data_IF_074706192732
#
_entry.id   IF_074706192732
#
_cell.length_a   1.000
_cell.length_b   1.000
_cell.length_c   1.000
_cell.angle_alpha   90.00
_cell.angle_beta   90.00
_cell.angle_gamma   90.00
#
_symmetry.space_group_name_H-M   'P 1'
#
loop_
_entity.id
_entity.type
_entity.pdbx_description
1 polymer ?
#
# COMPACT_ATOMS: atom_id res chain seq x y z
N UNK A 1 -9.72 17.86 13.37
CA UNK A 1 -9.49 16.50 13.51
C UNK A 1 -8.50 15.77 12.72
N UNK A 2 -8.74 16.07 11.40
CA UNK A 2 -7.83 15.46 10.47
C UNK A 2 -6.51 16.14 10.04
N UNK A 3 -6.50 17.63 10.42
CA UNK A 3 -5.49 18.42 10.11
C UNK A 3 -4.36 18.43 10.87
N UNK A 4 -4.64 17.35 11.93
CA UNK A 4 -3.55 17.14 13.29
C UNK A 4 -2.78 15.90 12.92
N UNK A 5 -3.14 14.77 12.41
CA UNK A 5 -2.87 13.56 12.02
C UNK A 5 -2.10 13.95 10.34
N UNK A 6 -2.54 15.04 9.50
CA UNK A 6 -1.57 15.46 8.41
C UNK A 6 0.29 15.97 8.65
N UNK A 7 -0.05 17.00 9.93
CA UNK A 7 0.89 17.71 9.90
C UNK A 7 2.20 16.92 10.19
N UNK A 8 2.07 16.02 11.40
CA UNK A 8 2.94 15.29 12.25
C UNK A 8 3.40 14.56 10.98
N UNK A 9 2.59 13.52 10.18
CA UNK A 9 3.46 12.76 9.04
C UNK A 9 4.77 13.54 8.28
N UNK A 10 4.23 14.70 7.42
CA UNK A 10 5.28 15.13 6.98
C UNK A 10 6.71 15.29 7.73
N UNK A 11 6.41 15.11 9.04
CA UNK A 11 7.45 15.40 9.43
C UNK A 11 8.36 14.33 9.61
N UNK A 12 7.46 13.41 10.02
CA UNK A 12 8.03 11.73 10.15
C UNK A 12 8.76 11.44 9.12
N UNK A 13 7.89 10.97 8.13
CA UNK A 13 8.15 10.28 6.75
C UNK A 13 8.13 10.98 5.37
N UNK A 14 8.51 12.38 5.35
CA UNK A 14 8.60 13.15 4.47
C UNK A 14 9.61 13.87 4.29
N UNK A 15 10.68 14.24 5.28
CA UNK A 15 11.44 14.77 6.01
C UNK A 15 12.83 14.38 5.07
N UNK A 16 12.70 14.00 4.17
CA UNK A 16 13.73 13.16 3.37
C UNK A 16 15.33 14.10 2.80
N UNK A 17 16.29 13.10 3.07
CA UNK A 17 17.17 13.62 2.12
C UNK A 17 17.27 13.39 1.19
N UNK A 18 17.94 13.59 0.04
CA UNK A 18 17.85 13.39 -1.56
C UNK A 18 19.74 13.23 -1.88
N UNK A 19 19.93 12.14 -2.30
CA UNK A 19 21.47 12.40 -2.75
C UNK A 19 21.68 11.28 -4.02
N UNK A 20 21.93 11.97 -5.06
CA UNK A 20 22.16 10.91 -6.29
C UNK A 20 21.13 10.56 -6.62
N UNK A 21 19.86 11.33 -6.20
CA UNK A 21 18.64 10.85 -7.36
C UNK A 21 18.04 9.55 -6.12
N UNK A 22 18.56 9.29 -4.99
CA UNK A 22 17.83 8.19 -4.03
C UNK A 22 17.87 9.54 -3.18
N UNK A 23 16.19 8.70 -2.54
CA UNK A 23 15.43 9.45 -1.26
C UNK A 23 15.76 8.63 -0.16
N UNK A 24 16.17 9.22 0.67
CA UNK A 24 16.51 8.39 2.20
C UNK A 24 16.57 9.25 3.20
N UNK A 25 16.40 8.26 4.61
CA UNK A 25 16.38 8.96 5.76
C UNK A 25 17.24 8.21 6.69
N UNK A 26 17.94 9.19 7.52
CA UNK A 26 19.27 9.16 8.32
C UNK A 26 18.39 8.15 9.63
N UNK A 27 19.17 7.03 9.84
CA UNK A 27 18.20 6.36 11.32
C UNK A 27 18.87 7.20 12.43
N UNK A 28 19.45 8.20 12.49
CA UNK A 28 19.70 9.18 14.01
C UNK A 28 18.70 10.58 13.67
N UNK A 29 18.16 10.66 11.94
CA UNK A 29 17.60 11.62 12.59
C UNK A 29 16.07 10.92 12.54
N UNK A 30 15.81 9.83 12.28
CA UNK A 30 14.42 9.33 12.51
C UNK A 30 13.91 9.02 13.81
N UNK A 31 15.58 8.77 14.86
CA UNK A 31 15.35 8.85 16.33
C UNK A 31 15.23 9.54 17.17
N UNK A 32 15.47 10.77 16.49
CA UNK A 32 14.97 11.86 17.05
C UNK A 32 13.40 12.29 16.95
N UNK A 33 12.91 11.93 15.71
CA UNK A 33 11.24 12.35 14.99
C UNK A 33 10.98 11.00 15.96
N UNK A 34 11.52 9.80 16.55
CA UNK A 34 10.36 8.66 17.16
C UNK A 34 10.45 9.12 18.42
N UNK A 35 11.65 9.98 19.40
CA UNK A 35 11.14 10.56 20.60
C UNK A 35 12.33 9.57 21.28
N UNK A 36 13.15 8.95 20.68
CA UNK A 36 14.19 8.27 21.52
C UNK A 36 15.10 9.73 21.29
N UNK A 37 15.95 9.65 22.05
CA UNK A 37 17.12 10.18 22.84
C UNK A 37 18.55 9.17 22.42
N UNK A 38 18.64 8.37 22.85
CA UNK A 38 19.51 7.26 22.81
C UNK A 38 19.78 6.34 21.56
N UNK A 39 20.77 6.63 20.80
CA UNK A 39 20.84 5.59 19.73
C UNK A 39 21.03 4.06 20.06
N UNK A 40 21.66 3.98 21.29
CA UNK A 40 21.40 2.34 21.50
C UNK A 40 20.64 1.71 22.02
N UNK A 41 19.05 1.99 22.47
CA UNK A 41 18.03 2.13 22.55
C UNK A 41 17.09 1.85 20.81
N UNK A 42 17.49 2.57 20.78
CA UNK A 42 16.75 2.63 19.23
C UNK A 42 17.29 1.54 17.96
N UNK A 43 19.20 1.42 18.64
CA UNK A 43 18.95 -0.02 17.34
C UNK A 43 18.30 -1.08 17.88
N UNK A 44 17.32 -1.36 18.93
CA UNK A 44 16.87 -2.41 19.15
C UNK A 44 15.94 -2.33 18.44
N UNK A 45 15.13 -1.23 18.13
CA UNK A 45 14.25 -1.32 16.65
C UNK A 45 14.76 -1.30 15.37
N UNK A 46 15.98 -0.77 15.00
CA UNK A 46 16.35 -0.94 14.05
C UNK A 46 17.00 -2.93 13.60
N UNK A 47 17.25 -3.17 14.47
CA UNK A 47 17.66 -4.95 14.61
C UNK A 47 16.17 -5.54 14.69
N UNK A 48 14.92 -5.06 15.04
CA UNK A 48 13.87 -5.86 14.96
C UNK A 48 13.46 -5.57 13.34
N UNK A 49 13.49 -4.70 12.88
CA UNK A 49 13.13 -4.30 11.39
C UNK A 49 14.04 -5.31 10.62
N UNK A 50 15.38 -5.04 10.98
CA UNK A 50 16.26 -5.36 9.90
C UNK A 50 15.72 -7.74 9.91
N UNK A 51 15.69 -7.78 11.45
CA UNK A 51 14.76 -9.33 11.25
C UNK A 51 14.28 -9.91 10.47
N UNK A 52 12.75 -8.56 10.48
CA UNK A 52 11.87 -9.01 9.59
C UNK A 52 12.46 -9.20 8.05
N UNK A 53 13.54 -8.49 7.79
CA UNK A 53 13.58 -8.31 6.36
C UNK A 53 14.32 -9.55 6.01
N UNK A 54 15.32 -9.72 6.88
CA UNK A 54 16.04 -11.43 7.03
C UNK A 54 15.16 -12.65 7.10
N UNK A 55 14.29 -12.82 7.84
CA UNK A 55 12.96 -13.68 7.91
C UNK A 55 11.95 -13.82 6.93
N UNK A 56 11.93 -12.67 5.78
CA UNK A 56 11.16 -12.42 4.71
C UNK A 56 11.93 -12.85 3.37
N UNK A 57 12.99 -13.14 3.61
CA UNK A 57 14.22 -12.72 2.50
C UNK A 57 14.26 -11.27 1.55
N UNK A 58 13.71 -10.32 2.42
CA UNK A 58 13.73 -8.75 1.66
C UNK A 58 15.16 -8.29 1.45
N UNK A 59 15.84 -7.85 0.46
CA UNK A 59 17.04 -7.26 0.11
C UNK A 59 17.15 -6.50 1.37
N UNK A 60 18.21 -6.91 1.93
CA UNK A 60 18.47 -5.60 2.65
C UNK A 60 19.77 -4.40 2.33
N UNK A 61 20.27 -4.64 1.25
CA UNK A 61 21.31 -3.31 1.04
C UNK A 61 20.08 -2.24 0.78
N UNK A 62 19.00 -2.75 -0.44
CA UNK A 62 18.00 -1.66 -0.55
C UNK A 62 17.00 -1.21 0.49
N UNK A 63 17.40 -1.57 1.53
CA UNK A 63 16.58 -0.95 2.65
C UNK A 63 17.22 -0.33 4.11
N UNK A 64 18.18 -0.79 4.02
CA UNK A 64 19.38 -0.73 5.09
C UNK A 64 20.43 -0.27 4.26
N UNK A 65 21.08 1.02 4.44
CA UNK A 65 22.58 0.99 3.90
C UNK A 65 23.42 1.92 5.05
N UNK A 66 24.26 0.95 5.56
CA UNK A 66 25.26 1.47 6.34
C UNK A 66 25.85 2.62 6.00
N UNK A 67 26.26 3.22 7.07
CA UNK A 67 27.37 4.85 6.69
C UNK A 67 28.00 5.10 8.32
N UNK A 68 29.01 5.66 7.53
CA UNK A 68 29.57 6.43 8.92
C UNK A 68 29.11 7.94 8.64
N UNK A 69 28.80 8.72 9.26
CA UNK A 69 28.59 10.15 9.81
C UNK A 69 29.28 10.94 10.51
N UNK A 70 29.78 12.46 10.35
CA UNK A 70 30.43 13.28 11.28
C UNK A 70 29.13 13.82 11.75
N UNK A 71 29.09 14.02 13.08
CA UNK A 71 27.94 14.58 13.79
C UNK A 71 28.47 15.23 14.92
N UNK A 72 29.14 16.38 15.22
CA UNK A 72 29.04 17.01 16.33
C UNK A 72 30.93 17.08 16.64
N UNK A 73 31.51 16.95 15.40
CA UNK A 73 32.61 16.75 15.00
C UNK A 73 33.07 15.14 15.26
N UNK A 74 32.29 14.26 15.16
CA UNK A 74 33.03 12.79 15.90
C UNK A 74 32.55 12.31 15.07
N UNK A 75 32.86 11.00 13.95
CA UNK A 75 32.13 9.87 13.36
C UNK A 75 31.33 9.18 14.21
N UNK A 76 30.29 8.94 13.54
CA UNK A 76 29.22 8.22 14.07
C UNK A 76 28.88 6.62 13.34
N UNK A 77 28.63 5.56 13.97
CA UNK A 77 27.69 4.47 12.99
C UNK A 77 26.11 5.26 12.90
N UNK A 78 25.62 5.42 11.31
CA UNK A 78 24.35 5.28 11.41
C UNK A 78 23.87 4.55 9.75
N UNK A 79 22.48 4.67 9.74
CA UNK A 79 22.20 4.15 8.33
C UNK A 79 21.62 5.23 7.45
N UNK A 80 21.65 4.72 6.08
CA UNK A 80 20.41 5.45 5.34
C UNK A 80 19.31 4.24 4.81
N UNK A 81 18.22 5.08 5.26
CA UNK A 81 16.98 4.33 5.16
C UNK A 81 16.19 4.16 4.13
N UNK A 82 15.80 3.31 3.41
CA UNK A 82 14.18 3.41 2.33
C UNK A 82 13.45 3.77 3.56
N UNK A 83 12.62 4.40 2.43
CA UNK A 83 11.00 4.65 3.32
C UNK A 83 10.18 3.58 3.89
N UNK A 84 10.42 2.54 3.06
CA UNK A 84 10.04 0.96 3.66
C UNK A 84 10.61 0.85 5.20
N UNK A 85 12.14 1.12 5.66
CA UNK A 85 12.59 0.71 6.16
C UNK A 85 12.61 1.72 7.43
N UNK A 86 11.93 3.11 7.26
CA UNK A 86 11.31 3.82 8.47
C UNK A 86 10.37 3.36 8.75
N UNK A 87 9.32 2.54 7.90
CA UNK A 87 7.96 2.10 8.37
C UNK A 87 8.29 0.60 9.50
N UNK A 88 9.20 -0.29 8.78
CA UNK A 88 8.92 -1.13 9.70
C UNK A 88 9.83 -0.68 11.06
N UNK A 89 11.04 -0.01 11.15
CA UNK A 89 11.30 0.58 12.53
C UNK A 89 10.39 1.16 13.39
N UNK A 90 9.24 1.96 12.85
CA UNK A 90 8.58 2.65 13.46
C UNK A 90 6.76 1.74 14.02
N UNK A 91 6.98 0.74 13.09
CA UNK A 91 6.21 -0.42 13.91
C UNK A 91 6.75 -1.31 14.85
N UNK A 92 8.16 -1.35 14.75
CA UNK A 92 8.65 -1.80 15.82
C UNK A 92 9.44 -1.35 16.85
N UNK A 93 9.19 -0.52 16.97
CA UNK A 93 9.49 0.71 18.19
C UNK A 93 8.68 0.88 19.66
N UNK A 94 9.11 1.22 20.44
CA UNK A 94 8.38 1.68 21.56
C UNK A 94 7.30 1.83 21.76
N UNK A 95 5.53 1.64 21.89
CA UNK A 95 4.55 2.39 21.54
C UNK A 95 4.45 3.28 22.54
N UNK A 96 5.08 3.28 24.51
CA UNK A 96 4.95 4.18 24.98
C UNK A 96 5.62 4.91 24.67
N UNK A 97 6.30 5.87 23.68
CA UNK A 97 6.35 7.02 23.26
C UNK A 97 5.41 7.42 22.08
N UNK A 98 5.10 8.40 22.83
CA UNK A 98 3.64 9.46 22.35
C UNK A 98 4.35 9.43 20.67
N UNK A 99 4.98 9.61 20.17
CA UNK A 99 5.44 9.72 18.69
C UNK A 99 6.00 8.36 17.84
N UNK A 100 6.14 7.66 18.53
CA UNK A 100 5.86 6.16 18.21
C UNK A 100 4.63 5.79 17.96
N UNK A 101 3.69 5.72 18.56
CA UNK A 101 2.02 6.01 18.89
C UNK A 101 1.66 6.66 17.73
N UNK A 102 1.82 7.73 17.37
CA UNK A 102 1.30 8.79 16.15
C UNK A 102 1.81 8.19 15.20
N UNK A 103 2.95 8.07 15.07
CA UNK A 103 3.61 7.00 13.79
C UNK A 103 3.07 6.07 13.36
N UNK A 104 2.25 4.87 14.28
CA UNK A 104 1.84 3.65 13.96
C UNK A 104 0.17 3.76 14.08
N UNK A 105 -0.51 4.66 14.27
CA UNK A 105 -2.02 5.34 14.09
C UNK A 105 -1.85 5.71 12.88
N UNK A 106 -0.91 6.72 12.30
CA UNK A 106 -0.87 7.20 10.79
C UNK A 106 -0.67 5.90 9.94
N UNK A 107 0.06 4.85 10.31
CA UNK A 107 0.79 3.80 9.34
C UNK A 107 -1.08 3.20 8.92
N UNK A 108 -1.50 2.52 10.26
CA UNK A 108 -2.56 2.47 10.45
C UNK A 108 -3.90 2.65 9.41
N UNK A 109 -3.92 4.14 9.67
CA UNK A 109 -4.49 4.47 8.79
C UNK A 109 -4.48 4.93 7.48
N UNK A 110 -3.32 5.00 7.00
CA UNK A 110 -2.70 5.24 5.85
C UNK A 110 -3.36 3.76 4.79
N UNK A 111 -3.08 2.79 5.59
CA UNK A 111 -3.34 1.44 5.04
C UNK A 111 -5.10 1.35 4.91
N UNK A 112 -5.55 1.96 5.60
CA UNK A 112 -6.98 2.09 5.45
C UNK A 112 -7.64 2.43 4.60
N UNK A 113 -7.31 3.85 4.22
CA UNK A 113 -7.50 4.63 3.03
C UNK A 113 -6.59 3.90 1.58
N UNK A 114 -5.70 3.23 1.28
CA UNK A 114 -5.16 2.61 0.29
C UNK A 114 -5.88 1.37 0.19
N UNK A 115 -6.84 0.23 0.59
CA UNK A 115 -7.42 -0.64 0.49
C UNK A 115 -8.66 0.00 0.34
N UNK A 116 -9.20 1.22 0.86
CA UNK A 116 -10.57 1.61 0.78
C UNK A 116 -10.35 2.14 -1.26
N UNK A 117 -9.13 3.09 -1.81
CA UNK A 117 -8.86 3.07 -2.70
C UNK A 117 -8.91 2.10 -3.74
N UNK A 118 -8.62 1.13 -3.39
CA UNK A 118 -8.10 0.25 -4.50
C UNK A 118 -9.54 -0.79 -4.47
N UNK A 119 -10.49 -1.15 -3.69
CA UNK A 119 -11.51 -1.26 -4.08
C UNK A 119 -12.39 -0.32 -4.97
N UNK A 120 -12.22 0.53 -4.48
CA UNK A 120 -13.11 1.83 -5.09
C UNK A 120 -12.72 1.90 -6.82
N UNK A 121 -11.54 2.01 -7.39
CA UNK A 121 -10.60 1.53 -8.63
C UNK A 121 -11.11 0.14 -8.95
N UNK A 122 -11.29 -0.97 -8.59
CA UNK A 122 -11.91 -2.36 -9.22
C UNK A 122 -13.21 -2.40 -8.91
N UNK A 123 -14.15 -1.50 -8.47
CA UNK A 123 -15.51 -1.92 -8.53
C UNK A 123 -15.59 -0.58 -9.98
N UNK A 124 -15.08 0.32 -10.14
CA UNK A 124 -15.28 1.04 -11.00
C UNK A 124 -14.80 0.27 -12.24
N UNK A 125 -13.87 -0.19 -12.34
CA UNK A 125 -13.12 -1.32 -13.59
C UNK A 125 -14.31 -2.30 -13.69
N UNK A 126 -14.86 -2.54 -12.33
CA UNK A 126 -15.95 -4.19 -13.02
C UNK A 126 -17.34 -3.36 -13.84
N UNK A 127 -17.34 -1.90 -13.48
CA UNK A 127 -18.63 -1.88 -13.87
C UNK A 127 -18.27 -1.33 -15.37
N UNK A 128 -17.47 -0.58 -15.75
CA UNK A 128 -16.79 -0.81 -17.39
C UNK A 128 -16.96 -1.64 -18.44
N UNK A 129 -16.19 -2.64 -17.83
CA UNK A 129 -16.10 -4.10 -17.99
C UNK A 129 -17.42 -4.52 -18.55
N UNK A 130 -18.69 -4.42 -17.36
CA UNK A 130 -20.02 -4.81 -17.42
C UNK A 130 -20.63 -4.15 -18.91
N UNK A 131 -20.83 -3.22 -18.53
CA UNK A 131 -20.74 -2.23 -19.72
C UNK A 131 -20.80 -2.41 -20.67
N UNK A 132 -19.48 -2.62 -21.33
CA UNK A 132 -19.12 -3.34 -22.32
C UNK A 132 -19.42 -4.41 -22.95
N UNK A 133 -19.44 -5.70 -21.88
CA UNK A 133 -20.02 -6.75 -22.07
C UNK A 133 -21.12 -6.89 -22.76
N UNK A 134 -22.10 -6.02 -22.32
CA UNK A 134 -23.79 -5.54 -22.10
C UNK A 134 -24.00 -5.28 -23.49
N UNK A 135 -23.08 -4.25 -24.00
CA UNK A 135 -23.04 -3.77 -25.07
C UNK A 135 -22.84 -4.99 -26.38
N UNK A 136 -21.67 -5.64 -26.42
CA UNK A 136 -21.16 -6.50 -27.16
C UNK A 136 -22.24 -7.89 -27.12
N UNK A 137 -23.08 -8.27 -26.18
CA UNK A 137 -24.06 -9.31 -26.20
C UNK A 137 -24.99 -8.47 -26.54
N UNK A 138 -25.55 -7.17 -27.11
CA UNK A 138 -26.58 -6.32 -27.76
C UNK A 138 -26.11 -7.08 -28.96
N UNK A 139 -24.73 -6.58 -29.22
CA UNK A 139 -24.40 -6.65 -30.58
C UNK A 139 -24.58 -8.05 -31.31
N UNK A 140 -23.91 -9.31 -30.93
CA UNK A 140 -24.00 -10.37 -30.92
C UNK A 140 -25.60 -11.15 -31.16
N UNK A 141 -26.48 -10.63 -30.05
CA UNK A 141 -27.55 -11.07 -29.86
C UNK A 141 -28.42 -10.45 -31.02
N UNK A 142 -28.23 -9.14 -31.25
CA UNK A 142 -28.83 -8.80 -32.80
C UNK A 142 -28.28 -9.48 -33.77
N UNK A 143 -27.08 -10.12 -34.08
CA UNK A 143 -26.65 -10.72 -35.18
C UNK A 143 -27.12 -11.81 -35.37
N UNK A 144 -26.76 -12.98 -34.27
CA UNK A 144 -28.07 -14.19 -34.53
C UNK A 144 -28.98 -14.45 -34.26
N UNK A 145 -29.94 -13.56 -33.59
CA UNK A 145 -31.41 -12.80 -34.49
C UNK A 145 -31.47 -13.06 -35.45
N UNK A 146 -30.86 -11.36 -36.58
CA UNK A 146 -30.51 -11.41 -38.28
C UNK A 146 -30.56 -12.60 -39.12
N UNK A 147 -29.36 -13.66 -38.34
CA UNK A 147 -29.26 -15.24 -39.08
C UNK A 147 -30.34 -16.52 -38.55
N UNK A 148 -31.46 -16.09 -37.87
CA UNK A 148 -32.34 -16.81 -37.81
C UNK A 148 -31.92 -18.18 -36.75
N UNK A 149 -30.69 -17.75 -35.81
CA UNK A 149 -30.30 -19.33 -35.49
C UNK A 149 -31.61 -20.11 -34.76
N UNK A 150 -32.29 -21.27 -35.21
CA UNK A 150 -32.93 -22.07 -34.51
C UNK A 150 -32.73 -22.06 -33.14
N UNK A 151 -31.79 -22.16 -32.30
CA UNK A 151 -31.50 -21.81 -31.05
C UNK A 151 -31.21 -20.62 -29.94
N UNK A 152 -31.84 -19.61 -30.46
CA UNK A 152 -31.77 -18.34 -29.87
C UNK A 152 -32.08 -18.23 -28.42
N UNK A 153 -32.84 -19.16 -28.08
CA UNK A 153 -33.03 -19.17 -26.78
C UNK A 153 -32.05 -19.55 -26.04
N UNK A 154 -31.83 -20.86 -26.22
CA UNK A 154 -30.22 -21.34 -25.51
C UNK A 154 -28.91 -20.51 -25.55
N UNK A 155 -29.46 -20.22 -26.21
CA UNK A 155 -28.15 -18.89 -26.80
C UNK A 155 -28.37 -18.01 -25.73
N UNK A 156 -29.21 -17.44 -25.18
CA UNK A 156 -29.60 -15.97 -24.63
C UNK A 156 -29.51 -16.45 -22.97
N UNK A 157 -29.92 -17.75 -22.59
CA UNK A 157 -30.01 -18.18 -21.41
C UNK A 157 -28.45 -18.73 -21.11
N UNK A 158 -27.71 -19.05 -21.98
CA UNK A 158 -26.31 -19.37 -21.31
C UNK A 158 -25.65 -17.95 -21.38
N UNK A 159 -25.98 -16.69 -22.16
CA UNK A 159 -24.84 -15.50 -21.76
C UNK A 159 -25.62 -14.59 -20.48
N UNK A 160 -27.25 -14.90 -20.39
CA UNK A 160 -27.44 -14.40 -18.66
C UNK A 160 -26.90 -15.51 -17.64
N UNK A 161 -26.42 -16.99 -17.39
CA UNK A 161 -25.96 -17.38 -16.63
C UNK A 161 -24.47 -17.53 -16.69
N UNK A 162 -23.80 -16.95 -18.02
CA UNK A 162 -22.42 -16.75 -17.37
C UNK A 162 -22.16 -14.99 -17.23
N UNK A 163 -23.19 -13.65 -17.37
CA UNK A 163 -23.08 -12.69 -16.57
C UNK A 163 -23.60 -12.65 -14.84
N UNK A 164 -24.43 -13.36 -14.71
CA UNK A 164 -25.34 -13.20 -13.45
C UNK A 164 -25.12 -14.28 -12.71
N UNK A 165 -24.68 -15.17 -13.13
CA UNK A 165 -24.46 -16.57 -12.76
C UNK A 165 -26.07 -17.25 -12.76
N UNK A 166 -26.49 -16.82 -13.07
CA UNK A 166 -28.16 -16.73 -13.17
C UNK A 166 -29.17 -17.16 -14.44
N UNK A 167 -29.69 -17.99 -14.85
CA UNK A 167 -30.44 -18.20 -15.67
C UNK A 167 -31.71 -16.99 -16.02
N UNK A 168 -31.96 -17.15 -17.05
CA UNK A 168 -32.97 -15.77 -17.17
C UNK A 168 -34.56 -15.91 -16.42
N UNK A 169 -34.72 -17.12 -16.35
CA UNK A 169 -36.00 -16.94 -15.33
C UNK A 169 -36.40 -16.67 -13.88
N UNK A 170 -34.67 -16.65 -13.27
CA UNK A 170 -34.31 -16.50 -12.21
C UNK A 170 -34.27 -14.73 -11.60
N UNK A 171 -33.89 -13.82 -12.82
CA UNK A 171 -33.45 -12.47 -13.40
C UNK A 171 -34.79 -11.88 -13.32
N UNK A 172 -35.82 -12.59 -13.61
CA UNK A 172 -37.68 -11.04 -14.17
C UNK A 172 -38.23 -11.62 -12.62
N UNK A 173 -37.67 -11.78 -11.57
CA UNK A 173 -38.32 -11.54 -10.24
C UNK A 173 -37.97 -10.74 -9.61
#
# INVERSE_FOLDING_TARGET
>A
MCDIITTDYEKIFENKSNSNGFLFWYARDLMITLGYKDYTTFKKSINKAIGICVSLNIEFPDNFVYIKRTIDGKEVDDYKLSRFACYLIAMNSDVKKPEVARAQAYLAKYAEIIITLSQQAEDIERIDLRDKLSEEEKNLSGIVYAHKVETYSLFQNAGYLGMYNMSLNKLKK
#
